data_IF_889289509430
#
_entry.id   IF_889289509430
#
_cell.length_a   1.000
_cell.length_b   1.000
_cell.length_c   1.000
_cell.angle_alpha   90.00
_cell.angle_beta   90.00
_cell.angle_gamma   90.00
#
_symmetry.space_group_name_H-M   'P 1'
#
loop_
_entity.id
_entity.type
_entity.pdbx_description
1 polymer ?
#
# COMPACT_ATOMS: atom_id res chain seq x y z
N UNK A 1 19.31 19.84 31.43
CA UNK A 1 20.06 19.12 30.70
C UNK A 1 18.82 18.30 29.77
N UNK A 2 18.70 18.81 28.39
CA UNK A 2 17.66 17.80 27.57
C UNK A 2 18.27 16.90 27.03
N UNK A 3 18.30 15.46 27.49
CA UNK A 3 19.09 14.53 26.79
C UNK A 3 18.50 14.30 25.28
N UNK A 4 19.79 14.26 24.34
CA UNK A 4 19.31 13.64 22.73
C UNK A 4 18.24 13.01 22.64
N UNK A 5 17.14 13.27 21.79
CA UNK A 5 16.39 12.12 21.49
C UNK A 5 17.04 11.19 20.96
N UNK A 6 16.56 10.06 21.29
CA UNK A 6 17.29 8.87 20.87
C UNK A 6 16.28 7.98 20.40
N UNK A 7 16.85 7.28 19.15
CA UNK A 7 15.60 6.03 18.17
C UNK A 7 15.07 5.06 19.44
N UNK A 8 13.82 4.35 19.04
CA UNK A 8 13.48 3.68 20.32
C UNK A 8 14.05 2.60 19.38
N UNK A 9 14.83 1.15 19.89
CA UNK A 9 14.96 0.55 19.48
C UNK A 9 14.34 -1.12 19.03
N UNK A 10 14.68 -1.43 17.84
CA UNK A 10 13.89 -2.60 17.20
C UNK A 10 15.01 -3.69 17.03
N UNK A 11 14.46 -4.74 17.66
CA UNK A 11 15.37 -5.84 17.56
C UNK A 11 15.99 -6.26 16.17
N UNK A 12 16.89 -6.75 16.02
CA UNK A 12 17.78 -6.65 14.75
C UNK A 12 16.24 -7.70 13.93
N UNK A 13 16.15 -9.03 15.15
CA UNK A 13 15.36 -9.67 13.85
C UNK A 13 14.39 -9.59 13.39
N UNK A 14 13.45 -8.48 13.91
CA UNK A 14 12.28 -7.90 13.11
C UNK A 14 12.67 -6.98 12.28
N UNK A 15 13.71 -6.14 12.11
CA UNK A 15 14.06 -5.92 11.04
C UNK A 15 14.33 -6.61 10.07
N UNK A 16 15.05 -7.95 10.47
CA UNK A 16 15.60 -8.97 9.32
C UNK A 16 14.09 -9.48 8.84
N UNK A 17 12.94 -9.50 9.41
CA UNK A 17 11.51 -10.36 9.11
C UNK A 17 11.01 -8.93 8.13
N UNK A 18 11.29 -7.58 8.33
CA UNK A 18 10.91 -6.67 7.69
C UNK A 18 11.47 -6.94 6.09
N UNK A 19 12.66 -6.69 5.97
CA UNK A 19 13.64 -6.88 4.57
C UNK A 19 13.09 -8.32 3.77
N UNK A 20 13.17 -9.37 4.64
CA UNK A 20 12.51 -10.77 4.19
C UNK A 20 11.31 -10.85 3.84
N UNK A 21 10.59 -9.40 4.22
CA UNK A 21 8.75 -9.46 3.48
C UNK A 21 8.16 -10.35 4.60
N UNK A 22 8.42 -11.10 5.69
CA UNK A 22 7.84 -12.15 6.64
C UNK A 22 7.29 -11.29 7.82
N UNK A 23 7.51 -9.38 8.16
CA UNK A 23 6.85 -9.22 8.82
C UNK A 23 5.19 -9.26 8.82
N UNK A 24 4.77 -9.56 9.71
CA UNK A 24 2.92 -9.34 9.66
C UNK A 24 2.54 -7.90 9.70
N UNK A 25 3.03 -7.08 10.57
CA UNK A 25 2.57 -5.15 10.26
C UNK A 25 4.13 -4.89 10.09
N UNK A 26 4.42 -5.07 9.28
CA UNK A 26 5.68 -3.62 8.81
C UNK A 26 5.53 -1.76 9.25
N UNK A 27 3.52 -1.80 8.99
CA UNK A 27 4.19 -0.64 9.57
C UNK A 27 3.72 -0.26 11.10
N UNK A 28 4.22 -1.55 12.19
CA UNK A 28 4.91 -1.26 13.94
C UNK A 28 6.15 -1.13 13.77
N UNK A 29 6.97 -0.37 12.57
CA UNK A 29 8.23 -0.55 12.91
C UNK A 29 8.50 0.79 11.78
N UNK A 30 7.80 0.36 10.48
CA UNK A 30 8.34 1.26 9.66
C UNK A 30 7.33 2.73 9.51
N UNK A 31 7.90 3.57 9.07
CA UNK A 31 6.94 4.85 9.10
C UNK A 31 7.48 5.81 10.58
N UNK A 32 6.60 6.66 10.51
CA UNK A 32 6.64 8.01 11.56
C UNK A 32 6.24 7.11 13.02
N UNK A 33 6.81 7.34 14.27
CA UNK A 33 6.37 6.72 15.34
C UNK A 33 6.58 7.71 16.46
N UNK A 34 5.79 8.34 17.21
CA UNK A 34 6.04 9.13 18.62
C UNK A 34 6.88 8.11 19.60
N UNK A 35 7.50 8.86 20.52
CA UNK A 35 8.14 7.49 21.65
C UNK A 35 8.15 9.22 22.49
N UNK A 36 8.25 8.69 23.61
CA UNK A 36 8.47 9.44 25.28
C UNK A 36 7.52 10.11 25.27
N UNK A 37 7.18 10.72 26.73
CA UNK A 37 6.40 11.33 27.36
C UNK A 37 6.43 12.78 27.17
N UNK A 38 5.56 14.07 27.41
CA UNK A 38 5.63 14.99 27.72
C UNK A 38 6.70 16.06 26.58
N UNK A 39 7.41 16.86 27.75
CA UNK A 39 8.59 17.54 26.66
C UNK A 39 9.46 16.70 26.25
N UNK A 40 9.72 15.54 26.51
CA UNK A 40 10.75 14.71 25.84
C UNK A 40 10.81 13.66 24.32
N UNK A 41 9.03 14.51 23.79
CA UNK A 41 8.26 13.84 22.78
C UNK A 41 8.90 14.03 21.69
N UNK A 42 9.12 12.71 20.88
CA UNK A 42 10.23 12.68 19.79
C UNK A 42 9.66 11.56 18.80
N UNK A 43 9.56 11.96 17.18
CA UNK A 43 9.06 10.81 16.10
C UNK A 43 10.45 10.42 16.04
N UNK A 44 10.52 8.87 16.00
CA UNK A 44 11.51 8.15 15.06
C UNK A 44 10.75 7.56 13.51
N UNK A 45 11.26 8.73 12.60
CA UNK A 45 11.08 7.70 11.10
C UNK A 45 12.10 6.45 10.87
N UNK A 46 11.51 5.44 10.17
CA UNK A 46 12.25 4.35 9.48
C UNK A 46 11.75 4.14 8.17
N UNK A 47 12.51 3.75 7.11
CA UNK A 47 11.85 3.51 5.85
C UNK A 47 12.59 2.48 5.40
N UNK A 48 12.07 1.98 4.49
CA UNK A 48 12.40 0.49 3.68
C UNK A 48 12.90 0.78 2.68
N UNK A 49 14.36 0.68 2.21
CA UNK A 49 14.87 1.39 0.71
C UNK A 49 16.10 1.12 0.56
N UNK A 50 15.72 -0.78 0.12
CA UNK A 50 16.96 -1.50 -0.39
C UNK A 50 18.10 -0.77 -1.45
N UNK A 51 19.09 -0.93 -1.52
CA UNK A 51 19.86 -0.37 -2.53
C UNK A 51 20.16 0.92 -2.30
N UNK A 52 19.58 1.75 -1.38
CA UNK A 52 19.51 3.19 -1.69
C UNK A 52 20.94 3.63 -0.88
N UNK A 53 21.57 4.71 -1.70
CA UNK A 53 22.98 5.01 -0.92
C UNK A 53 23.02 6.38 -0.10
N UNK A 54 21.83 7.15 0.05
CA UNK A 54 21.33 8.13 1.28
C UNK A 54 20.05 8.29 1.08
N UNK A 55 19.08 9.02 2.24
CA UNK A 55 18.11 9.07 2.18
C UNK A 55 18.07 10.32 3.37
N UNK A 56 17.46 11.13 2.89
CA UNK A 56 16.76 12.36 3.91
C UNK A 56 15.58 12.64 4.07
N UNK A 57 14.95 12.65 5.59
CA UNK A 57 13.96 13.14 5.32
C UNK A 57 13.31 14.43 5.59
N UNK A 58 12.51 15.13 5.03
CA UNK A 58 12.18 17.15 4.39
C UNK A 58 11.00 17.38 5.01
N UNK A 59 11.38 18.48 5.86
CA UNK A 59 10.21 18.50 6.47
C UNK A 59 9.85 20.51 6.72
N UNK A 60 9.12 20.75 6.58
CA UNK A 60 8.75 22.54 6.99
C UNK A 60 10.00 23.31 7.93
N UNK A 61 10.42 22.11 8.98
CA UNK A 61 11.12 22.33 9.85
C UNK A 61 12.52 22.39 9.06
N UNK A 62 13.18 21.64 8.21
CA UNK A 62 14.30 21.38 7.62
C UNK A 62 14.63 19.70 7.31
N UNK A 63 15.61 19.77 6.64
CA UNK A 63 15.88 18.07 6.29
C UNK A 63 16.92 17.52 7.35
N UNK A 64 16.42 16.18 7.58
CA UNK A 64 17.35 15.06 8.55
C UNK A 64 18.10 14.11 7.58
N UNK A 65 19.41 14.14 7.64
CA UNK A 65 19.73 12.70 7.33
C UNK A 65 19.49 11.39 7.62
N UNK A 66 19.49 9.88 7.31
CA UNK A 66 18.73 8.81 7.81
C UNK A 66 20.40 8.31 7.81
N UNK A 67 20.59 7.52 8.89
CA UNK A 67 21.14 6.36 9.24
C UNK A 67 20.44 5.11 9.00
N UNK A 68 21.90 4.34 8.47
CA UNK A 68 21.45 2.61 7.86
C UNK A 68 21.94 1.93 8.98
N UNK A 69 20.50 1.24 8.85
CA UNK A 69 20.02 0.63 10.49
C UNK A 69 20.47 -0.64 10.42
N UNK A 70 19.89 -1.53 9.18
CA UNK A 70 19.64 -2.80 8.74
C UNK A 70 19.37 -3.03 7.06
N UNK A 71 19.92 -3.55 6.25
CA UNK A 71 19.35 -4.35 5.07
C UNK A 71 18.85 -3.71 4.50
N UNK A 72 18.72 -2.01 4.33
CA UNK A 72 17.77 -1.20 3.49
C UNK A 72 17.04 -0.84 4.12
N UNK A 73 17.10 -0.94 5.40
CA UNK A 73 15.64 0.04 6.70
C UNK A 73 17.15 1.24 7.11
N UNK A 74 16.63 2.42 6.93
CA UNK A 74 17.33 3.52 7.10
C UNK A 74 16.57 4.65 8.51
N UNK A 75 16.98 5.09 9.29
CA UNK A 75 16.22 5.43 10.53
C UNK A 75 16.71 7.06 10.75
N UNK A 76 16.09 8.40 10.81
CA UNK A 76 16.51 9.33 11.27
C UNK A 76 15.57 9.57 12.79
N UNK A 77 15.84 10.00 13.48
CA UNK A 77 14.94 11.10 14.73
C UNK A 77 15.56 12.20 14.65
N UNK A 78 13.72 12.52 15.00
CA UNK A 78 13.06 13.91 14.79
C UNK A 78 13.08 14.35 16.13
N UNK A 79 13.15 16.01 16.50
CA UNK A 79 12.91 16.37 17.66
C UNK A 79 11.76 17.18 17.64
N UNK A 80 10.53 16.39 17.11
CA UNK A 80 9.15 16.99 17.25
C UNK A 80 7.95 16.17 18.15
N UNK A 81 7.27 16.56 19.04
CA UNK A 81 6.38 16.20 19.37
C UNK A 81 5.51 14.90 18.81
N UNK A 82 4.91 15.60 17.79
CA UNK A 82 3.86 14.83 17.04
C UNK A 82 4.47 14.64 15.17
N UNK A 83 3.99 14.31 15.11
CA UNK A 83 4.23 13.61 13.44
C UNK A 83 3.67 15.19 12.30
N UNK A 84 4.51 15.62 12.17
CA UNK A 84 4.37 15.92 10.80
C UNK A 84 4.58 15.58 9.26
N UNK A 85 4.02 16.41 8.57
CA UNK A 85 4.08 16.06 7.33
C UNK A 85 5.50 16.12 6.57
N UNK A 86 6.08 14.90 5.77
CA UNK A 86 7.50 14.92 5.41
C UNK A 86 7.64 14.24 4.27
N UNK A 87 8.47 14.48 3.01
CA UNK A 87 8.81 13.88 2.15
C UNK A 87 10.06 13.11 2.26
N UNK A 88 10.45 12.16 1.72
CA UNK A 88 11.99 11.53 1.55
C UNK A 88 12.62 11.67 0.57
N UNK A 89 13.79 12.30 0.84
CA UNK A 89 14.62 12.52 -0.55
C UNK A 89 15.62 11.55 -0.74
N UNK A 90 15.36 10.81 -1.36
CA UNK A 90 16.15 8.89 -2.08
C UNK A 90 17.26 9.64 -2.84
N UNK A 91 18.25 9.01 -2.45
CA UNK A 91 19.51 8.83 -3.61
C UNK A 91 19.89 7.03 -4.24
N UNK A 92 19.35 6.75 -5.32
CA UNK A 92 20.26 5.54 -6.05
C UNK A 92 21.40 5.74 -6.91
N UNK A 93 22.55 4.71 -6.46
CA UNK A 93 23.44 5.21 -7.60
C UNK A 93 23.27 5.15 -8.98
N UNK A 94 23.56 6.28 -9.62
CA UNK A 94 23.41 6.37 -10.92
C UNK A 94 22.15 6.44 -11.70
N UNK A 95 21.01 7.09 -10.50
CA UNK A 95 19.45 7.59 -11.04
C UNK A 95 19.83 8.93 -10.56
N UNK A 96 18.93 9.56 -11.07
CA UNK A 96 18.30 11.21 -10.44
C UNK A 96 17.53 10.80 -8.78
N UNK A 97 17.76 11.99 -7.89
CA UNK A 97 17.22 12.06 -7.03
C UNK A 97 15.93 12.23 -7.07
N UNK A 98 14.94 11.61 -6.01
CA UNK A 98 13.34 11.21 -5.90
C UNK A 98 12.60 12.15 -4.88
N UNK A 99 12.35 12.77 -4.65
CA UNK A 99 11.41 13.10 -3.75
C UNK A 99 10.41 12.16 -3.88
N UNK A 100 9.72 11.41 -3.28
CA UNK A 100 8.99 10.42 -2.41
C UNK A 100 8.02 10.62 -1.33
N UNK A 101 6.80 9.98 -0.99
CA UNK A 101 6.28 10.26 0.15
C UNK A 101 6.38 8.26 0.18
N UNK A 102 6.05 8.61 2.05
CA UNK A 102 6.23 7.72 2.44
C UNK A 102 4.89 6.36 2.63
N UNK A 103 5.07 5.40 1.74
CA UNK A 103 3.81 4.15 2.14
C UNK A 103 3.89 3.88 3.59
N UNK A 104 4.53 3.71 4.27
CA UNK A 104 4.09 3.34 5.80
C UNK A 104 3.51 4.66 6.60
N UNK A 105 3.11 5.84 6.61
CA UNK A 105 2.75 6.48 7.08
C UNK A 105 1.08 6.73 6.87
N UNK A 106 0.47 5.79 6.10
CA UNK A 106 -0.73 6.09 5.74
C UNK A 106 -1.74 4.87 7.03
N UNK A 107 -2.59 5.49 6.77
CA UNK A 107 -3.89 4.49 8.37
C UNK A 107 -4.19 3.33 7.14
N UNK A 108 -4.48 2.20 7.49
CA UNK A 108 -5.41 0.93 7.13
C UNK A 108 -6.51 1.80 6.21
N UNK A 109 -6.74 1.08 4.93
CA UNK A 109 -7.74 1.60 3.36
C UNK A 109 -9.23 0.86 4.27
N UNK A 110 -8.65 0.07 5.04
CA UNK A 110 -10.04 -0.74 4.73
C UNK A 110 -10.49 -0.92 6.01
N UNK A 111 -11.60 -0.41 6.89
CA UNK A 111 -12.20 -0.59 8.13
C UNK A 111 -12.20 -2.12 8.78
N UNK A 112 -13.10 -1.87 9.84
CA UNK A 112 -13.22 -3.07 11.06
C UNK A 112 -14.45 -3.76 10.47
N UNK A 113 -15.79 -2.61 9.49
CA UNK A 113 -16.98 -3.24 9.46
C UNK A 113 -16.65 -4.15 8.29
N UNK A 114 -16.14 -3.86 7.07
CA UNK A 114 -15.09 -4.38 5.66
C UNK A 114 -14.81 -5.76 6.14
N UNK A 115 -13.92 -5.78 7.15
CA UNK A 115 -12.87 -6.94 7.40
C UNK A 115 -14.23 -8.20 8.22
N UNK A 116 -15.16 -7.54 9.01
CA UNK A 116 -16.18 -8.42 9.60
C UNK A 116 -17.07 -8.75 8.81
N UNK A 117 -17.53 -8.01 7.30
CA UNK A 117 -18.26 -8.64 6.23
C UNK A 117 -17.75 -9.72 5.40
N UNK A 118 -16.09 -9.28 5.07
CA UNK A 118 -15.73 -10.18 4.45
C UNK A 118 -15.10 -11.37 5.34
N UNK A 119 -15.29 -11.75 6.77
CA UNK A 119 -15.12 -12.76 7.42
C UNK A 119 -16.16 -13.78 7.22
N UNK A 120 -17.31 -13.22 7.31
CA UNK A 120 -19.10 -13.70 7.22
C UNK A 120 -19.22 -14.08 5.51
N UNK A 121 -18.65 -13.53 4.82
CA UNK A 121 -18.70 -13.95 3.48
C UNK A 121 -20.29 -13.00 2.53
N UNK A 122 -20.22 -11.91 3.40
CA UNK A 122 -21.34 -11.61 3.58
C UNK A 122 -20.76 -9.93 2.71
N UNK A 123 -20.09 -9.37 2.85
CA UNK A 123 -19.48 -8.29 2.03
C UNK A 123 -20.44 -8.02 0.47
N UNK A 124 -20.98 -7.59 0.17
CA UNK A 124 -21.91 -7.37 -0.94
C UNK A 124 -20.88 -6.55 -2.15
N UNK A 125 -20.46 -5.53 -1.70
CA UNK A 125 -19.47 -4.89 -2.46
C UNK A 125 -18.00 -4.88 -2.49
N UNK A 126 -17.27 -6.57 -2.31
CA UNK A 126 -16.16 -6.84 -1.97
C UNK A 126 -15.49 -6.18 -2.84
N UNK A 127 -15.99 -6.08 -4.26
CA UNK A 127 -14.93 -5.20 -5.28
C UNK A 127 -14.48 -4.00 -5.15
N UNK A 128 -15.08 -3.16 -3.85
CA UNK A 128 -14.92 -1.80 -3.66
C UNK A 128 -13.80 -1.76 -2.55
N UNK A 129 -13.27 -2.82 -1.48
CA UNK A 129 -12.38 -2.94 -0.37
C UNK A 129 -10.90 -4.04 -0.85
N UNK A 130 -11.51 -5.15 -1.93
CA UNK A 130 -10.32 -5.94 -2.15
C UNK A 130 -9.96 -5.28 -3.61
N UNK A 131 -8.22 -5.37 -4.05
CA UNK A 131 -8.25 -5.35 -5.32
C UNK A 131 -7.49 -3.37 -5.58
N UNK A 132 -6.82 -3.33 -6.30
CA UNK A 132 -6.00 -2.06 -6.11
C UNK A 132 -6.76 -0.88 -6.52
N UNK A 133 -6.81 0.01 -5.79
CA UNK A 133 -8.13 1.51 -5.82
C UNK A 133 -6.92 2.61 -5.82
N UNK A 134 -7.39 3.42 -6.79
CA UNK A 134 -6.64 4.89 -6.49
C UNK A 134 -7.57 5.67 -5.82
N UNK A 135 -6.69 6.35 -4.70
CA UNK A 135 -7.18 6.98 -3.86
C UNK A 135 -6.15 8.38 -3.59
N UNK A 136 -7.28 9.65 -2.88
CA UNK A 136 -6.79 10.54 -3.20
C UNK A 136 -6.72 11.04 -1.47
N UNK A 137 -5.40 11.69 -0.67
CA UNK A 137 -5.38 12.14 0.94
C UNK A 137 -5.19 13.24 0.47
N UNK A 138 -6.15 14.03 1.76
CA UNK A 138 -5.75 15.37 1.97
C UNK A 138 -4.71 15.07 3.26
N UNK A 139 -3.63 16.07 2.78
CA UNK A 139 -2.43 16.31 3.73
C UNK A 139 -1.99 17.58 4.02
N UNK A 140 -1.27 18.09 5.22
CA UNK A 140 -0.95 19.38 5.35
C UNK A 140 -0.23 19.88 4.71
N UNK A 141 0.62 19.14 3.62
CA UNK A 141 1.72 19.32 2.14
C UNK A 141 0.89 19.25 0.78
N UNK A 142 -0.37 18.87 0.79
CA UNK A 142 -1.13 18.66 -0.07
C UNK A 142 -1.69 17.11 -0.33
N UNK A 143 -2.49 17.23 -1.48
CA UNK A 143 -3.32 15.93 -2.02
C UNK A 143 -2.58 15.37 -2.26
N UNK A 144 -2.19 13.85 -1.61
CA UNK A 144 -1.41 12.49 -1.81
C UNK A 144 -2.36 11.78 -3.00
N UNK A 145 -2.12 11.69 -3.97
CA UNK A 145 -2.66 10.38 -5.20
C UNK A 145 -2.07 9.60 -4.89
N UNK A 146 -2.59 8.11 -4.93
CA UNK A 146 -1.73 6.95 -4.40
C UNK A 146 -2.79 5.57 -4.73
N UNK A 147 -1.92 4.38 -4.88
CA UNK A 147 -2.81 3.16 -4.93
C UNK A 147 -3.10 2.50 -3.53
N UNK A 148 -4.34 2.42 -3.26
CA UNK A 148 -4.24 0.85 -2.19
C UNK A 148 -4.60 -0.09 -2.98
N UNK A 149 -3.55 -0.90 -2.13
CA UNK A 149 -3.96 -2.37 -2.84
C UNK A 149 -4.38 -3.79 -1.50
N UNK A 150 -5.10 -4.42 -1.80
CA UNK A 150 -5.84 -5.20 -0.57
C UNK A 150 -6.08 -6.70 -1.30
N UNK A 151 -5.38 -7.96 -0.62
CA UNK A 151 -5.49 -9.02 -0.99
C UNK A 151 -6.18 -9.72 -0.12
N UNK A 152 -7.02 -10.84 -0.07
CA UNK A 152 -7.12 -12.09 0.83
C UNK A 152 -6.03 -13.04 0.79
N UNK A 153 -5.47 -13.06 1.58
CA UNK A 153 -4.17 -14.27 1.87
C UNK A 153 -3.80 -14.58 3.52
N UNK A 154 -4.74 -15.43 3.94
CA UNK A 154 -5.24 -15.52 5.15
C UNK A 154 -3.60 -16.54 6.00
N UNK A 155 -3.17 -17.62 5.30
CA UNK A 155 -2.31 -18.21 5.67
C UNK A 155 -0.87 -18.11 4.62
N UNK A 156 -0.68 -16.57 3.86
CA UNK A 156 0.26 -16.18 3.98
C UNK A 156 1.49 -16.18 4.86
N UNK A 157 2.72 -16.49 4.96
CA UNK A 157 3.92 -15.78 5.89
C UNK A 157 4.25 -13.70 5.39
N UNK A 158 3.62 -13.40 4.60
CA UNK A 158 3.72 -12.51 3.76
C UNK A 158 3.56 -12.27 2.62
N UNK A 159 3.20 -10.74 2.43
CA UNK A 159 2.51 -10.40 0.72
C UNK A 159 3.55 -8.86 0.74
N UNK A 160 3.89 -8.88 -0.75
CA UNK A 160 4.88 -7.48 -0.68
C UNK A 160 3.81 -6.96 -2.22
N UNK A 161 3.95 -6.18 -2.42
CA UNK A 161 3.50 -5.42 -4.14
C UNK A 161 4.74 -5.44 -4.96
N UNK A 162 4.60 -5.72 -6.23
CA UNK A 162 6.22 -5.88 -7.22
C UNK A 162 5.44 -4.94 -8.30
N UNK A 163 5.73 -4.26 -9.00
CA UNK A 163 5.31 -3.44 -10.31
C UNK A 163 5.99 -2.19 -11.30
N UNK A 164 5.84 -1.71 -12.29
CA UNK A 164 7.05 -0.80 -12.68
C UNK A 164 7.22 -0.11 -12.10
N UNK A 165 6.16 0.87 -10.65
CA UNK A 165 7.29 1.56 -9.90
C UNK A 165 8.08 1.23 -8.53
N UNK A 166 8.40 -0.05 -8.80
CA UNK A 166 9.49 -0.53 -7.67
C UNK A 166 10.35 -1.46 -8.83
N UNK A 167 10.59 -1.37 -9.89
CA UNK A 167 11.25 -2.12 -10.95
C UNK A 167 10.96 -3.83 -11.13
N UNK A 168 9.77 -4.13 -10.52
CA UNK A 168 9.47 -5.39 -9.84
C UNK A 168 10.65 -5.90 -8.77
N UNK A 169 10.93 -4.81 -7.91
CA UNK A 169 11.56 -5.56 -6.73
C UNK A 169 10.45 -5.35 -5.61
N UNK A 170 9.57 -6.33 -5.30
CA UNK A 170 8.93 -6.38 -4.25
C UNK A 170 9.20 -6.25 -2.90
N UNK A 171 10.44 -6.28 -2.73
CA UNK A 171 11.26 -6.00 -1.01
C UNK A 171 10.91 -4.68 -0.72
N UNK A 172 10.70 -3.41 -1.24
CA UNK A 172 10.71 -2.42 -1.14
C UNK A 172 9.13 -2.31 -0.88
N UNK A 173 8.01 -3.01 -0.86
CA UNK A 173 6.53 -2.65 -0.48
C UNK A 173 5.72 -3.74 0.29
N UNK A 174 6.26 -4.33 1.45
CA UNK A 174 6.13 -5.45 2.45
C UNK A 174 4.59 -4.80 2.57
N UNK A 175 3.45 -5.79 3.24
CA UNK A 175 2.09 -5.21 3.26
C UNK A 175 2.01 -5.56 4.53
N UNK A 176 0.93 -4.89 5.47
CA UNK A 176 0.49 -5.49 6.79
C UNK A 176 -0.47 -6.10 6.39
N UNK A 177 -0.77 -7.04 7.52
CA UNK A 177 -1.84 -8.03 7.69
C UNK A 177 -3.16 -7.04 8.86
N UNK A 178 -4.37 -7.43 8.14
CA UNK A 178 -5.32 -6.02 9.05
C UNK A 178 -5.90 -7.33 9.96
N UNK A 179 -5.60 -7.39 11.31
CA UNK A 179 -6.21 -8.17 12.19
C UNK A 179 -6.11 -9.68 11.77
N UNK A 180 -7.49 -10.11 11.98
CA UNK A 180 -7.91 -11.77 12.01
C UNK A 180 -8.53 -11.84 10.76
N UNK A 181 -8.48 -10.69 9.85
CA UNK A 181 -9.41 -11.02 8.27
C UNK A 181 -8.21 -11.88 7.63
N UNK A 182 -7.46 -11.93 7.35
CA UNK A 182 -6.19 -12.29 6.22
C UNK A 182 -6.04 -11.91 5.18
N UNK A 183 -6.48 -10.76 5.10
CA UNK A 183 -6.40 -9.39 4.14
C UNK A 183 -5.22 -9.17 4.66
N UNK A 184 -4.36 -8.93 3.42
CA UNK A 184 -3.20 -7.98 3.65
C UNK A 184 -3.41 -6.64 2.72
N UNK A 185 -3.05 -5.63 2.81
CA UNK A 185 -3.31 -4.03 2.69
C UNK A 185 -1.76 -3.46 2.57
N UNK A 186 -1.67 -2.56 1.84
CA UNK A 186 -0.69 -1.42 1.56
C UNK A 186 -1.37 -0.03 0.77
N UNK A 187 -1.35 1.16 1.69
CA UNK A 187 -0.87 2.23 0.24
C UNK A 187 0.12 2.75 0.14
N UNK A 188 0.34 2.94 -1.63
CA UNK A 188 1.49 3.21 -2.45
C UNK A 188 1.24 4.71 -2.60
N UNK A 189 1.91 5.52 -2.43
CA UNK A 189 1.92 6.76 -2.55
C UNK A 189 2.20 7.04 -4.28
N UNK A 190 1.86 8.34 -5.18
CA UNK A 190 2.27 8.16 -6.50
C UNK A 190 2.18 7.14 -7.73
N UNK A 191 1.09 6.00 -6.98
CA UNK A 191 1.15 4.75 -8.10
C UNK A 191 -0.46 5.00 -8.46
N UNK A 192 -0.63 5.52 -9.65
CA UNK A 192 -1.90 5.71 -10.39
C UNK A 192 -2.73 4.87 -11.14
N UNK A 193 -3.41 4.78 -12.47
CA UNK A 193 -3.80 4.32 -12.93
C UNK A 193 -3.13 3.86 -14.00
N UNK A 194 -3.08 2.77 -14.79
CA UNK A 194 -2.21 2.67 -15.79
C UNK A 194 -0.96 1.57 -15.03
N UNK A 195 -0.47 1.80 -13.79
CA UNK A 195 0.58 1.09 -13.28
C UNK A 195 0.46 -0.58 -13.36
N UNK A 196 1.75 -1.21 -13.64
CA UNK A 196 1.49 -2.46 -13.31
C UNK A 196 2.03 -3.31 -12.45
N UNK A 197 0.89 -4.25 -11.92
CA UNK A 197 1.47 -4.50 -10.63
C UNK A 197 1.24 -6.45 -10.56
N UNK A 198 1.75 -6.85 -9.52
CA UNK A 198 1.56 -8.55 -9.21
C UNK A 198 1.86 -8.35 -7.15
N UNK A 199 0.69 -9.41 -7.04
CA UNK A 199 1.27 -10.02 -4.96
C UNK A 199 2.57 -10.50 -5.25
N UNK A 200 3.35 -10.22 -4.59
CA UNK A 200 4.64 -10.99 -4.09
C UNK A 200 3.90 -12.16 -2.99
N UNK A 201 3.69 -13.15 -3.06
CA UNK A 201 2.93 -14.16 -1.88
C UNK A 201 4.01 -15.10 -1.38
N UNK A 202 4.10 -15.07 -0.44
CA UNK A 202 5.28 -16.40 0.78
C UNK A 202 4.02 -16.94 1.42
N UNK A 203 3.53 -18.40 0.40
CA UNK A 203 2.98 -19.10 1.14
C UNK A 203 3.11 -19.45 2.10
N UNK A 204 2.29 -20.58 3.33
CA UNK A 204 2.56 -21.32 4.06
C UNK A 204 3.86 -22.12 4.41
N UNK A 205 4.60 -22.32 3.01
CA UNK A 205 5.19 -23.67 2.92
C UNK A 205 6.58 -22.79 2.90
N UNK A 206 6.34 -21.31 2.92
CA UNK A 206 7.68 -20.28 2.69
C UNK A 206 8.65 -19.71 1.41
N UNK A 207 7.45 -20.11 0.13
CA UNK A 207 8.10 -19.81 -1.07
C UNK A 207 7.34 -18.57 -1.69
N UNK A 208 7.95 -17.93 -2.13
CA UNK A 208 7.70 -16.58 -3.22
C UNK A 208 6.98 -17.08 -4.49
N UNK A 209 5.97 -16.40 -4.40
CA UNK A 209 5.01 -16.84 -5.76
C UNK A 209 4.36 -15.38 -5.77
N UNK A 210 4.77 -14.98 -7.51
CA UNK A 210 4.22 -13.61 -8.09
C UNK A 210 2.55 -14.21 -8.41
N UNK A 211 1.60 -13.57 -7.85
CA UNK A 211 0.41 -13.86 -8.23
C UNK A 211 -0.44 -12.64 -8.91
N UNK A 212 -1.33 -12.66 -10.39
CA UNK A 212 -2.05 -11.15 -10.50
C UNK A 212 -3.33 -11.30 -9.15
N UNK A 213 -3.66 -10.38 -9.26
CA UNK A 213 -4.54 -9.64 -8.45
C UNK A 213 -6.36 -10.51 -8.62
N UNK A 214 -6.61 -11.38 -7.91
CA UNK A 214 -7.30 -11.67 -7.79
C UNK A 214 -8.88 -11.26 -8.09
N UNK A 215 -8.94 -9.84 -7.71
CA UNK A 215 -9.83 -8.69 -8.49
C UNK A 215 -9.18 -7.73 -9.29
N UNK A 216 -8.23 -8.13 -9.77
CA UNK A 216 -8.23 -6.94 -11.08
C UNK A 216 -9.06 -6.62 -11.97
N UNK A 217 -9.46 -5.57 -12.06
CA UNK A 217 -9.98 -4.57 -12.44
C UNK A 217 -9.97 -4.17 -14.52
N UNK A 218 -8.32 -4.98 -14.38
CA UNK A 218 -7.83 -4.20 -15.54
C UNK A 218 -6.85 -5.55 -15.71
N UNK A 219 -6.05 -6.02 -16.98
CA UNK A 219 -5.18 -6.66 -16.91
C UNK A 219 -4.37 -6.54 -18.10
N UNK A 220 -2.79 -7.00 -17.93
CA UNK A 220 -2.10 -6.84 -19.57
C UNK A 220 -2.71 -8.06 -20.48
N UNK A 221 -2.77 -7.80 -22.11
CA UNK A 221 -2.92 -8.58 -23.04
C UNK A 221 -2.17 -9.68 -22.56
N UNK A 222 -2.91 -10.87 -23.32
CA UNK A 222 -1.95 -12.35 -23.36
C UNK A 222 -1.32 -12.25 -24.20
N UNK A 223 0.17 -12.55 -24.05
CA UNK A 223 0.40 -14.13 -22.88
C UNK A 223 0.79 -13.34 -21.68
N UNK A 224 0.70 -12.18 -21.41
CA UNK A 224 1.29 -11.26 -20.36
C UNK A 224 0.62 -11.56 -19.03
N UNK A 225 0.44 -11.24 -17.63
CA UNK A 225 0.15 -11.85 -16.34
C UNK A 225 0.42 -10.76 -15.70
N UNK A 226 0.37 -9.55 -15.72
CA UNK A 226 0.54 -8.84 -14.89
C UNK A 226 -0.69 -8.11 -14.44
N UNK A 227 -1.50 -7.70 -13.17
CA UNK A 227 -2.65 -7.06 -13.16
C UNK A 227 -2.32 -5.17 -13.46
N UNK A 228 -3.06 -5.14 -14.12
CA UNK A 228 -3.02 -3.37 -14.36
C UNK A 228 -3.92 -2.07 -12.91
N UNK A 229 -3.73 -1.35 -12.23
CA UNK A 229 -4.59 -0.51 -11.61
C UNK A 229 -5.27 0.59 -12.58
N UNK A 230 -6.48 0.72 -12.18
CA UNK A 230 -7.15 1.13 -12.95
C UNK A 230 -8.68 1.75 -12.59
N UNK A 231 -8.32 3.20 -12.91
CA UNK A 231 -9.22 4.18 -12.33
C UNK A 231 -10.76 4.58 -13.76
N UNK A 232 -11.99 3.91 -13.34
CA UNK A 232 -12.84 4.42 -14.73
C UNK A 232 -13.26 5.23 -14.72
N UNK A 233 -13.14 6.10 -15.51
CA UNK A 233 -13.56 7.64 -16.22
C UNK A 233 -14.77 7.43 -17.06
N UNK A 234 -15.63 6.39 -17.47
CA UNK A 234 -16.27 6.27 -18.64
C UNK A 234 -17.81 7.16 -17.76
N UNK A 235 -18.33 7.79 -18.65
CA UNK A 235 -19.76 8.59 -17.92
C UNK A 235 -21.10 7.74 -19.05
N UNK A 236 -21.83 6.84 -18.10
CA UNK A 236 -22.81 6.39 -18.68
C UNK A 236 -24.30 7.16 -19.34
N UNK A 237 -24.76 7.02 -20.30
CA UNK A 237 -25.80 7.62 -20.80
C UNK A 237 -27.18 7.06 -21.19
N UNK A 238 -27.06 5.55 -20.76
CA UNK A 238 -28.02 4.61 -20.32
C UNK A 238 -29.71 4.90 -19.26
N UNK A 239 -29.48 5.96 -19.03
CA UNK A 239 -30.55 5.85 -17.89
C UNK A 239 -32.00 5.44 -18.57
N UNK A 240 -32.30 6.41 -19.29
CA UNK A 240 -33.92 5.55 -19.76
C UNK A 240 -34.18 3.94 -20.17
N UNK A 241 -32.89 3.53 -20.00
CA UNK A 241 -32.78 2.13 -20.79
C UNK A 241 -32.74 1.29 -19.18
N UNK A 242 -32.17 1.43 -18.14
CA UNK A 242 -32.22 1.13 -16.88
C UNK A 242 -33.52 0.91 -15.81
N UNK A 243 -34.10 2.79 -16.53
CA UNK A 243 -35.42 3.14 -15.78
C UNK A 243 -36.43 1.81 -16.44
N UNK A 244 -35.97 1.59 -17.86
CA UNK A 244 -37.51 0.37 -18.34
C UNK A 244 -37.08 -0.71 -17.84
N UNK A 245 -35.83 -1.27 -17.42
CA UNK A 245 -35.19 -2.36 -17.25
C UNK A 245 -35.93 -2.80 -15.87
N UNK A 246 -35.84 -1.75 -14.82
CA UNK A 246 -36.43 -1.94 -13.33
C UNK A 246 -37.73 -1.54 -13.67
N UNK A 247 -38.76 -1.46 -14.58
CA UNK A 247 -40.50 -1.81 -13.84
C UNK A 247 -40.81 -2.32 -14.84
N UNK A 248 -39.80 -3.28 -16.15
CA UNK A 248 -40.56 -4.21 -16.86
C UNK A 248 -40.13 -6.00 -16.49
N UNK A 249 -41.03 -6.99 -16.79
CA UNK A 249 -40.39 -8.33 -16.25
C UNK A 249 -40.05 -8.63 -17.15
N UNK A 250 -38.88 -8.60 -17.52
CA UNK A 250 -37.69 -9.28 -18.32
C UNK A 250 -38.47 -11.00 -19.14
N UNK A 251 -39.17 -12.04 -18.44
CA UNK A 251 -39.32 -13.30 -18.32
C UNK A 251 -40.87 -12.82 -19.21
N UNK A 252 -41.72 -11.96 -19.49
CA UNK A 252 -42.63 -11.77 -20.29
C UNK A 252 -42.81 -10.84 -21.53
N UNK A 253 -41.54 -10.28 -21.64
CA UNK A 253 -41.35 -9.78 -22.92
C UNK A 253 -40.63 -10.68 -23.95
N UNK A 254 -40.69 -10.04 -25.16
CA UNK A 254 -40.10 -10.55 -26.65
C UNK A 254 -38.65 -11.19 -26.33
N UNK A 255 -37.92 -11.68 -26.29
CA UNK A 255 -36.51 -11.96 -26.29
C UNK A 255 -35.97 -12.51 -27.68
N UNK A 256 -35.45 -11.88 -28.28
CA UNK A 256 -34.24 -12.77 -29.44
C UNK A 256 -32.58 -12.09 -29.27
N UNK A 257 -31.84 -13.49 -28.67
CA UNK A 257 -30.50 -12.77 -28.59
C UNK A 257 -29.67 -13.35 -29.73
N UNK A 258 -29.06 -12.60 -30.41
CA UNK A 258 -27.85 -12.46 -30.99
C UNK A 258 -26.31 -12.76 -30.71
N UNK A 259 -26.13 -14.02 -30.34
CA UNK A 259 -24.34 -14.62 -29.69
C UNK A 259 -23.43 -14.18 -30.45
N UNK A 260 -22.09 -13.61 -29.75
CA UNK A 260 -21.08 -13.11 -30.52
C UNK A 260 -20.35 -13.84 -29.34
N UNK A 261 -18.89 -14.44 -30.24
CA UNK A 261 -17.34 -14.16 -29.78
C UNK A 261 -16.58 -13.39 -29.97
#
# INVERSE_FOLDING_TARGET
MTTEPVAYPVAAHELARIVAGRHHSPHDVLGPHVHGEGKDRHVTVRVLRPLASSIMVTRTSGQVAMTHEHDGVWLAVLPEADISDYRLEVEYPGHAHQSVDDPYRFLPTLGEIDQHLINEGRHEELWNVLGAHVRRYDTPGGTVVGTSFAVWAPNALGVRVAGDFNYWDARAHPMRKLGSSGVWELFIPAVGSGALYKFDVCGADGIWRQKADPLARHTQVPPERASVVFESTYEWADDGWLGRRAAEQAVAAPMSVYEVH
#
